data_IF_950584777316
#
_entry.id   IF_950584777316
#
_cell.length_a   1.000
_cell.length_b   1.000
_cell.length_c   1.000
_cell.angle_alpha   90.00
_cell.angle_beta   90.00
_cell.angle_gamma   90.00
#
_symmetry.space_group_name_H-M   'P 1'
#
loop_
_entity.id
_entity.type
_entity.pdbx_description
1 polymer ?
#
# COMPACT_ATOMS: atom_id res chain seq x y z
N UNK A 1 50.05 3.99 -0.67
CA UNK A 1 48.73 4.14 0.13
C UNK A 1 46.96 4.74 -0.48
N UNK A 2 46.85 3.56 -0.72
CA UNK A 2 45.37 3.15 -1.51
C UNK A 2 44.18 3.59 -0.82
N UNK A 3 43.65 5.17 -1.30
CA UNK A 3 42.63 5.63 -0.44
C UNK A 3 41.84 6.30 -1.73
N UNK A 4 41.64 5.88 -2.83
CA UNK A 4 40.64 6.50 -3.74
C UNK A 4 39.56 5.63 -4.58
N UNK A 5 40.24 4.03 -4.66
CA UNK A 5 39.28 3.17 -5.44
C UNK A 5 38.59 2.49 -5.16
N UNK A 6 38.34 2.43 -3.33
CA UNK A 6 36.99 1.96 -2.54
C UNK A 6 36.16 2.91 -2.40
N UNK A 7 36.24 4.17 -3.05
CA UNK A 7 35.62 4.77 -2.70
C UNK A 7 34.61 4.96 -4.40
N UNK A 8 34.91 4.63 -5.34
CA UNK A 8 34.87 4.91 -6.82
C UNK A 8 33.70 3.11 -6.72
N UNK A 9 34.44 2.29 -6.00
CA UNK A 9 33.33 0.94 -5.52
C UNK A 9 32.28 1.18 -5.13
N UNK A 10 32.42 1.63 -3.95
CA UNK A 10 30.92 1.96 -3.14
C UNK A 10 30.04 2.47 -4.24
N UNK A 11 30.38 3.53 -4.82
CA UNK A 11 29.72 4.21 -5.30
C UNK A 11 28.77 3.82 -6.46
N UNK A 12 29.42 2.25 -7.26
CA UNK A 12 29.02 1.61 -8.10
C UNK A 12 27.85 0.64 -7.44
N UNK A 13 27.43 0.20 -6.28
CA UNK A 13 26.94 -0.53 -5.56
C UNK A 13 25.34 0.36 -5.34
N UNK A 14 25.05 1.59 -5.63
CA UNK A 14 24.02 2.24 -5.78
C UNK A 14 23.28 2.44 -6.85
N UNK A 15 22.94 1.22 -7.78
CA UNK A 15 22.22 1.18 -8.41
C UNK A 15 20.95 2.46 -8.44
N UNK A 16 20.89 3.44 -8.87
CA UNK A 16 19.82 4.52 -8.81
C UNK A 16 18.50 3.84 -10.01
N UNK A 17 17.94 3.07 -9.28
CA UNK A 17 16.77 2.23 -10.01
C UNK A 17 15.88 3.45 -11.34
N UNK A 18 15.84 3.37 -12.56
CA UNK A 18 15.80 4.51 -12.73
C UNK A 18 13.96 4.64 -12.49
N UNK A 19 13.14 5.79 -11.98
CA UNK A 19 12.64 5.65 -11.34
C UNK A 19 10.96 5.05 -11.17
N UNK A 20 10.67 4.92 -12.75
CA UNK A 20 10.13 3.35 -13.47
C UNK A 20 9.75 2.01 -12.41
N UNK A 21 11.62 2.19 -12.71
CA UNK A 21 11.76 0.54 -12.08
C UNK A 21 11.52 0.51 -10.44
N UNK A 22 11.78 1.74 -9.80
CA UNK A 22 11.74 1.83 -8.65
C UNK A 22 10.29 1.98 -8.15
N UNK A 23 9.86 2.47 -8.82
CA UNK A 23 8.16 2.39 -8.94
C UNK A 23 7.61 1.19 -9.03
N UNK A 24 8.02 0.42 -9.75
CA UNK A 24 7.26 -0.84 -9.94
C UNK A 24 7.89 -2.23 -8.91
N UNK A 25 9.36 -1.73 -8.64
CA UNK A 25 9.48 -2.49 -6.69
C UNK A 25 8.76 -2.31 -6.20
N UNK A 26 8.51 -0.42 -5.78
CA UNK A 26 7.26 -0.14 -4.65
C UNK A 26 6.08 -1.18 -4.77
N UNK A 27 5.41 -1.31 -5.86
CA UNK A 27 4.13 -1.39 -6.71
C UNK A 27 4.21 -2.87 -5.99
N UNK A 28 5.30 -3.99 -6.35
CA UNK A 28 5.65 -5.27 -6.28
C UNK A 28 5.58 -5.29 -4.06
N UNK A 29 6.11 -4.64 -3.71
CA UNK A 29 6.37 -4.67 -2.49
C UNK A 29 4.86 -4.71 -1.83
N UNK A 30 4.23 -3.48 -2.55
CA UNK A 30 2.90 -3.58 -1.54
C UNK A 30 2.26 -4.67 -2.15
N UNK A 31 2.03 -5.25 -3.59
CA UNK A 31 1.01 -6.86 -3.83
C UNK A 31 1.58 -7.73 -2.97
N UNK A 32 2.86 -7.69 -2.31
CA UNK A 32 3.34 -9.36 -1.74
C UNK A 32 3.31 -8.34 0.00
N UNK A 33 2.80 -7.36 0.51
CA UNK A 33 2.48 -6.59 1.59
C UNK A 33 0.65 -7.22 1.76
N UNK A 34 0.07 -6.82 0.55
CA UNK A 34 -1.38 -7.23 0.69
C UNK A 34 -1.37 -8.71 0.96
N UNK A 35 -0.80 -9.70 0.74
CA UNK A 35 -1.53 -10.97 0.84
C UNK A 35 -0.59 -11.69 2.71
N UNK A 36 0.06 -10.77 3.25
CA UNK A 36 0.67 -10.67 4.38
C UNK A 36 0.07 -9.78 5.48
N UNK A 37 -0.77 -8.91 5.03
CA UNK A 37 -1.32 -7.99 6.00
C UNK A 37 -2.47 -8.33 6.78
N UNK A 38 -1.94 -7.88 7.85
CA UNK A 38 -2.69 -7.93 9.15
C UNK A 38 -4.07 -7.80 9.61
N UNK A 39 -4.52 -6.55 8.83
CA UNK A 39 -5.50 -6.02 8.54
C UNK A 39 -6.60 -5.47 7.81
N UNK A 40 -8.41 -6.62 7.48
CA UNK A 40 -8.83 -6.72 6.83
C UNK A 40 -9.47 -4.99 5.93
N UNK A 41 -9.56 -4.11 7.10
CA UNK A 41 -10.03 -2.90 7.28
C UNK A 41 -8.89 -1.88 5.71
N UNK A 42 -7.55 -2.42 5.82
CA UNK A 42 -6.52 -1.71 4.74
C UNK A 42 -6.80 -2.54 3.44
N UNK A 43 -7.07 -3.60 3.07
CA UNK A 43 -6.81 -3.97 2.17
C UNK A 43 -7.70 -3.64 0.71
N UNK A 44 -8.50 -3.16 0.83
CA UNK A 44 -9.30 -2.46 -0.19
C UNK A 44 -8.65 -1.29 -0.64
N UNK A 45 -8.06 -0.27 0.46
CA UNK A 45 -7.21 0.83 -0.03
C UNK A 45 -5.95 0.24 -1.06
N UNK A 46 -5.22 -0.78 -0.39
CA UNK A 46 -3.90 -1.66 -0.68
C UNK A 46 -4.52 -1.84 -2.31
N UNK A 47 -5.94 -2.67 -2.58
CA UNK A 47 -5.84 -3.05 -4.08
C UNK A 47 -5.86 -2.10 -4.58
N UNK A 48 -6.86 -1.09 -4.47
CA UNK A 48 -6.91 0.45 -5.07
C UNK A 48 -5.91 0.50 -5.82
N UNK A 49 -4.80 1.13 -4.83
CA UNK A 49 -3.05 1.72 -4.80
C UNK A 49 -2.65 1.06 -5.89
N UNK A 50 -2.54 -0.23 -5.66
CA UNK A 50 -1.57 -1.16 -6.61
C UNK A 50 -2.39 -0.78 -7.86
N UNK A 51 -3.44 -1.51 -8.11
CA UNK A 51 -4.15 -0.55 -9.45
C UNK A 51 -4.32 0.41 -10.31
N UNK A 52 -4.07 1.62 -9.36
CA UNK A 52 -3.04 3.31 -9.87
C UNK A 52 -1.80 2.87 -10.59
N UNK A 53 -1.07 2.83 -9.70
CA UNK A 53 0.15 2.75 -9.78
C UNK A 53 0.42 1.61 -10.87
N UNK A 54 -0.25 0.32 -11.16
CA UNK A 54 0.01 -0.66 -12.60
C UNK A 54 -0.15 0.03 -13.18
N UNK A 55 -1.88 1.46 -13.38
CA UNK A 55 -2.21 2.34 -14.24
C UNK A 55 -0.86 3.13 -14.90
N UNK A 56 -0.54 4.09 -13.58
CA UNK A 56 0.94 4.83 -13.97
C UNK A 56 1.59 3.95 -14.92
N UNK A 57 2.20 2.96 -14.53
CA UNK A 57 3.35 2.29 -15.15
C UNK A 57 3.25 1.63 -16.55
N UNK A 58 1.89 1.52 -16.74
CA UNK A 58 1.45 0.91 -17.91
C UNK A 58 1.24 1.86 -19.21
N UNK A 59 1.46 3.64 -19.04
CA UNK A 59 1.58 4.43 -19.54
C UNK A 59 2.87 4.77 -19.81
N UNK A 60 4.07 4.16 -19.13
CA UNK A 60 5.11 4.75 -19.46
C UNK A 60 5.87 4.31 -20.52
N UNK A 61 6.66 4.66 -21.45
CA UNK A 61 7.26 4.35 -22.55
C UNK A 61 8.70 3.79 -22.24
N UNK A 62 8.82 3.84 -20.93
CA UNK A 62 10.00 3.27 -20.81
C UNK A 62 10.24 2.04 -20.56
N UNK A 63 8.66 1.33 -20.47
CA UNK A 63 8.86 -0.25 -20.70
C UNK A 63 8.86 -0.86 -22.10
N UNK A 64 9.02 -1.95 -22.36
CA UNK A 64 9.25 -2.56 -23.04
C UNK A 64 7.50 -3.04 -23.72
N UNK A 65 7.02 -2.96 -25.06
CA UNK A 65 5.44 -3.05 -25.30
C UNK A 65 4.97 -4.46 -24.57
N UNK A 66 6.25 -5.56 -24.42
CA UNK A 66 5.03 -6.81 -23.70
C UNK A 66 5.08 -6.55 -22.04
N UNK A 67 6.00 -5.66 -21.57
CA UNK A 67 5.93 -5.28 -20.35
C UNK A 67 4.64 -4.46 -20.06
N UNK A 68 4.73 -3.82 -20.97
CA UNK A 68 3.59 -2.97 -20.50
C UNK A 68 1.91 -3.50 -20.85
N UNK A 69 1.94 -4.69 -22.03
CA UNK A 69 0.67 -5.68 -22.04
C UNK A 69 0.49 -6.57 -20.95
N UNK A 70 1.98 -6.59 -20.28
CA UNK A 70 2.04 -7.43 -19.00
C UNK A 70 1.04 -6.80 -18.11
N UNK A 71 1.32 -5.46 -17.50
CA UNK A 71 1.17 -4.50 -16.66
C UNK A 71 -0.04 -3.77 -16.44
N UNK A 72 -1.08 -3.99 -17.95
CA UNK A 72 -2.24 -3.70 -17.77
C UNK A 72 -2.94 -5.05 -17.81
N UNK A 73 -2.54 -6.30 -17.97
CA UNK A 73 -3.23 -7.47 -17.72
C UNK A 73 -3.35 -7.48 -16.09
N UNK A 74 -2.30 -7.19 -15.53
CA UNK A 74 -2.02 -7.25 -13.75
C UNK A 74 -3.03 -6.55 -13.71
N UNK A 75 -3.16 -5.14 -14.19
CA UNK A 75 -3.56 -3.55 -13.63
C UNK A 75 -5.58 -4.25 -13.48
N UNK A 76 -5.75 -4.90 -14.64
CA UNK A 76 -7.43 -5.27 -14.80
C UNK A 76 -7.18 -6.28 -13.57
N UNK A 77 -6.88 -7.39 -12.86
CA UNK A 77 -6.92 -8.36 -12.22
C UNK A 77 -6.86 -7.65 -10.61
N UNK A 78 -6.19 -6.26 -10.04
CA UNK A 78 -6.13 -6.27 -9.70
C UNK A 78 -7.51 -4.78 -9.39
N UNK A 79 -8.33 -4.25 -10.38
CA UNK A 79 -9.12 -3.50 -10.23
C UNK A 79 -10.26 -5.03 -9.97
N UNK A 80 -10.22 -5.76 -10.11
CA UNK A 80 -11.03 -6.78 -9.94
C UNK A 80 -11.24 -7.07 -8.75
N UNK A 81 -9.80 -7.27 -8.18
CA UNK A 81 -9.40 -7.76 -6.18
C UNK A 81 -9.54 -6.53 -5.41
N UNK A 82 -9.51 -4.99 -6.23
CA UNK A 82 -10.12 -3.88 -5.62
C UNK A 82 -11.91 -3.80 -5.67
N UNK A 83 -12.64 -4.12 -6.17
CA UNK A 83 -13.94 -4.32 -6.26
C UNK A 83 -14.46 -5.08 -5.37
N UNK A 84 -13.76 -6.58 -5.59
CA UNK A 84 -14.43 -7.16 -4.63
C UNK A 84 -14.02 -7.69 -3.04
N UNK A 85 -12.89 -6.54 -2.94
CA UNK A 85 -12.61 -6.43 -1.70
C UNK A 85 -13.21 -4.95 -1.00
N UNK A 86 -13.75 -4.30 -1.70
CA UNK A 86 -14.81 -3.41 -1.52
C UNK A 86 -16.12 -3.59 -1.21
N UNK A 87 -16.92 -4.60 -1.81
CA UNK A 87 -17.91 -5.35 -1.64
C UNK A 87 -17.70 -6.07 -0.70
N UNK A 88 -16.76 -6.59 -0.04
CA UNK A 88 -16.56 -7.16 1.69
C UNK A 88 -17.01 -6.23 2.79
N UNK A 89 -16.65 -5.14 2.71
CA UNK A 89 -16.74 -3.91 3.36
C UNK A 89 -18.50 -3.62 3.48
N UNK A 90 -19.22 -3.65 2.75
CA UNK A 90 -20.64 -3.48 2.41
C UNK A 90 -21.25 -4.05 3.48
N UNK A 91 -21.39 -5.31 3.34
CA UNK A 91 -21.81 -6.02 4.66
C UNK A 91 -21.96 -5.71 5.83
N UNK A 92 -20.64 -5.59 6.16
CA UNK A 92 -20.12 -5.30 7.57
C UNK A 92 -20.05 -3.67 8.01
N UNK A 93 -20.29 -2.54 7.39
CA UNK A 93 -20.78 -1.14 7.57
C UNK A 93 -22.40 -1.57 7.89
N UNK A 94 -23.17 -2.49 7.17
CA UNK A 94 -24.66 -1.91 7.33
C UNK A 94 -24.68 -3.04 9.26
N UNK A 95 -23.63 -3.70 9.16
CA UNK A 95 -23.96 -4.50 10.79
C UNK A 95 -23.31 -4.07 11.88
N UNK A 96 -22.62 -3.27 11.60
CA UNK A 96 -21.80 -2.06 12.58
C UNK A 96 -22.68 -1.10 12.79
N UNK A 97 -23.86 -0.91 11.88
CA UNK A 97 -24.52 0.77 11.98
C UNK A 97 -25.68 -0.28 12.99
N UNK A 98 -25.79 -0.87 12.98
CA UNK A 98 -27.27 -1.77 13.78
C UNK A 98 -26.71 -1.79 15.01
N UNK A 99 -25.55 -1.74 15.47
CA UNK A 99 -24.63 -1.97 16.67
C UNK A 99 -24.08 -1.29 17.53
N UNK A 100 -25.03 0.52 17.23
CA UNK A 100 -24.40 1.52 17.26
C UNK A 100 -25.12 2.55 18.78
N UNK A 101 -24.82 1.41 19.73
CA UNK A 101 -25.03 1.47 21.15
C UNK A 101 -24.21 2.69 21.78
N UNK A 102 -24.80 3.60 22.84
CA UNK A 102 -24.00 4.93 22.90
C UNK A 102 -22.59 4.74 23.39
N UNK A 103 -21.97 5.72 23.24
CA UNK A 103 -20.78 6.08 23.74
C UNK A 103 -20.40 5.74 25.42
N UNK A 104 -19.74 4.72 25.88
CA UNK A 104 -19.35 5.08 27.12
C UNK A 104 -17.85 4.68 27.35
N UNK A 105 -16.87 4.85 26.28
CA UNK A 105 -15.34 5.22 26.36
C UNK A 105 -15.17 6.41 26.19
N UNK A 106 -15.57 7.48 26.62
CA UNK A 106 -15.23 8.93 26.65
C UNK A 106 -14.97 9.31 28.20
N UNK A 107 -16.13 8.42 28.84
CA UNK A 107 -16.24 9.04 30.73
C UNK A 107 -15.22 9.08 31.47
N UNK A 108 -13.98 8.07 31.06
CA UNK A 108 -13.45 7.66 32.22
C UNK A 108 -11.41 8.27 32.21
N UNK A 109 -11.69 9.43 30.73
CA UNK A 109 -10.53 9.74 30.45
C UNK A 109 -10.09 11.56 31.03
N UNK A 110 -10.86 11.78 31.75
CA UNK A 110 -11.49 13.47 32.28
C UNK A 110 -11.80 13.30 33.87
N UNK A 111 -10.74 12.34 34.68
CA UNK A 111 -10.68 12.22 36.08
C UNK A 111 -9.71 13.41 36.42
N UNK A 112 -10.12 14.32 36.78
CA UNK A 112 -8.66 15.09 37.30
C UNK A 112 -8.30 15.03 38.84
N UNK A 113 -6.86 14.80 38.86
CA UNK A 113 -6.46 14.34 40.01
C UNK A 113 -6.03 15.00 41.29
N UNK A 114 -7.34 15.71 41.63
CA UNK A 114 -7.40 17.11 42.60
C UNK A 114 -7.82 16.80 44.11
N UNK A 115 -8.00 15.27 44.06
CA UNK A 115 -8.85 14.99 46.02
C UNK A 115 -7.61 14.22 46.25
N UNK A 116 -6.28 14.33 46.12
CA UNK A 116 -5.45 14.25 47.80
C UNK A 116 -4.51 15.86 47.92
N UNK A 117 -5.60 16.11 49.31
CA UNK A 117 -5.21 17.17 50.17
C UNK A 117 -6.09 16.40 51.20
#
# INVERSE_FOLDING_TARGET
>A
MHRTESESLARDEEYLLAEGEAQLAATLALMTGFGHGCCEAHRPAIACKVADQLQGLSGDSSFSPDMRALLQRLQRRWQAVSEASAAQRAPRAEAAAETRHPSVAHALWHAPLETLQ
#
